data_IF_573477799741
#
_entry.id   IF_573477799741
#
_cell.length_a   1.000
_cell.length_b   1.000
_cell.length_c   1.000
_cell.angle_alpha   90.00
_cell.angle_beta   90.00
_cell.angle_gamma   90.00
#
_symmetry.space_group_name_H-M   'P 1'
#
loop_
_entity.id
_entity.type
_entity.pdbx_description
1 polymer ?
#
# COMPACT_ATOMS: atom_id res chain seq x y z
N UNK A 1 10.61 4.00 5.16
CA UNK A 1 10.85 5.78 5.62
C UNK A 1 12.16 6.42 5.63
N UNK A 2 12.29 7.43 4.55
CA UNK A 2 13.99 7.77 4.63
C UNK A 2 14.10 8.95 5.96
N UNK A 3 12.90 9.24 6.51
CA UNK A 3 12.55 9.98 7.31
C UNK A 3 12.80 9.72 8.98
N UNK A 4 13.23 7.84 9.14
CA UNK A 4 12.95 7.41 9.96
C UNK A 4 14.31 6.53 10.66
N UNK A 5 14.77 7.19 11.42
CA UNK A 5 16.08 7.15 11.97
C UNK A 5 16.10 6.21 13.83
N UNK A 6 16.58 4.94 13.09
CA UNK A 6 16.04 3.91 14.38
C UNK A 6 17.26 4.16 15.07
N UNK A 7 17.09 4.63 16.69
CA UNK A 7 18.35 4.79 18.03
C UNK A 7 18.74 2.95 18.08
N UNK A 8 19.66 2.78 18.28
CA UNK A 8 20.78 1.46 18.54
C UNK A 8 19.97 0.61 19.17
N UNK A 9 19.38 1.05 20.77
CA UNK A 9 18.43 0.42 21.18
C UNK A 9 16.88 -0.14 21.13
N UNK A 10 16.57 0.71 19.79
CA UNK A 10 15.36 -0.02 19.20
C UNK A 10 15.56 -1.08 17.55
N UNK A 11 16.70 -1.13 17.74
CA UNK A 11 17.52 -1.85 16.36
C UNK A 11 16.85 -3.51 16.03
N UNK A 12 16.61 -3.87 17.24
CA UNK A 12 16.53 -4.95 17.42
C UNK A 12 15.11 -5.24 17.32
N UNK A 13 14.27 -4.46 17.88
CA UNK A 13 12.92 -4.59 17.55
C UNK A 13 12.14 -4.29 16.07
N UNK A 14 13.06 -3.10 15.56
CA UNK A 14 12.62 -2.47 14.12
C UNK A 14 12.90 -4.35 13.12
N UNK A 15 14.65 -4.72 13.01
CA UNK A 15 14.66 -5.74 12.38
C UNK A 15 13.75 -7.18 12.55
N UNK A 16 13.27 -6.85 14.11
CA UNK A 16 12.15 -8.31 14.10
C UNK A 16 10.76 -7.89 13.31
N UNK A 17 10.36 -6.80 13.68
CA UNK A 17 9.12 -6.28 12.48
C UNK A 17 9.27 -5.77 10.84
N UNK A 18 10.26 -5.73 11.09
CA UNK A 18 10.43 -6.13 9.04
C UNK A 18 10.98 -7.77 8.87
N UNK A 19 11.13 -8.37 9.77
CA UNK A 19 11.25 -9.97 9.54
C UNK A 19 10.01 -10.82 9.06
N UNK A 20 8.81 -10.03 10.36
CA UNK A 20 7.32 -10.55 9.97
C UNK A 20 6.87 -9.79 9.37
N UNK A 21 6.89 -8.49 8.61
CA UNK A 21 6.35 -8.20 7.44
C UNK A 21 6.44 -8.84 6.26
N UNK A 22 8.04 -9.33 6.37
CA UNK A 22 8.52 -10.04 5.09
C UNK A 22 8.12 -11.19 5.23
N UNK A 23 7.95 -12.11 6.22
CA UNK A 23 7.17 -13.40 6.50
C UNK A 23 5.77 -13.38 6.08
N UNK A 24 4.79 -12.51 6.30
CA UNK A 24 4.06 -12.48 5.77
C UNK A 24 3.86 -11.38 4.04
N UNK A 25 4.53 -10.97 3.57
CA UNK A 25 4.60 -11.30 1.92
C UNK A 25 5.12 -12.22 1.82
N UNK A 26 6.12 -13.33 2.17
CA UNK A 26 6.15 -14.75 1.17
C UNK A 26 5.47 -15.55 1.60
N UNK A 27 4.57 -15.42 2.44
CA UNK A 27 3.33 -16.68 2.34
C UNK A 27 2.46 -15.94 1.39
N UNK A 28 1.98 -14.71 1.40
CA UNK A 28 0.89 -14.00 0.73
C UNK A 28 1.11 -14.20 -1.25
N UNK A 29 2.99 -14.31 -1.25
CA UNK A 29 3.26 -14.28 -2.36
C UNK A 29 3.00 -15.83 -2.79
N UNK A 30 3.24 -16.89 -2.47
CA UNK A 30 3.21 -18.12 -2.55
C UNK A 30 1.99 -18.34 -2.54
N UNK A 31 0.75 -17.97 -2.04
CA UNK A 31 -0.39 -18.16 -2.14
C UNK A 31 -1.24 -17.37 -3.10
N UNK A 32 -0.61 -16.55 -3.79
CA UNK A 32 -1.10 -16.14 -4.85
C UNK A 32 -0.87 -16.47 -6.70
N UNK A 33 0.87 -16.72 -5.92
CA UNK A 33 1.81 -17.88 -7.02
C UNK A 33 0.33 -18.98 -7.58
N UNK A 34 -0.02 -20.06 -6.38
CA UNK A 34 -0.81 -21.24 -6.61
C UNK A 34 -2.16 -20.41 -7.15
N UNK A 35 -2.23 -19.54 -6.88
CA UNK A 35 -3.66 -19.12 -7.86
C UNK A 35 -3.48 -18.84 -9.02
N UNK A 36 -2.34 -17.93 -9.26
CA UNK A 36 -1.96 -17.64 -10.73
C UNK A 36 -2.41 -18.83 -11.45
N UNK A 37 -1.31 -19.99 -10.75
CA UNK A 37 -1.04 -20.85 -11.49
C UNK A 37 -2.31 -22.05 -11.85
N UNK A 38 -3.01 -22.12 -10.71
CA UNK A 38 -4.31 -22.73 -10.97
C UNK A 38 -5.23 -22.27 -12.39
N UNK A 39 -5.52 -20.81 -12.10
CA UNK A 39 -6.10 -19.96 -12.92
C UNK A 39 -5.55 -19.97 -14.32
N UNK A 40 -4.52 -19.96 -14.64
CA UNK A 40 -3.97 -20.14 -15.90
C UNK A 40 -3.89 -21.44 -16.37
N UNK A 41 -3.86 -22.63 -15.83
CA UNK A 41 -3.77 -23.56 -16.35
C UNK A 41 -5.35 -24.40 -16.46
N UNK A 42 -6.38 -23.54 -15.86
CA UNK A 42 -8.23 -23.92 -16.28
C UNK A 42 -8.21 -24.66 -15.37
N UNK A 43 -7.52 -25.08 -14.72
CA UNK A 43 -7.84 -26.62 -13.69
C UNK A 43 -8.17 -26.09 -12.21
N UNK A 44 -9.91 -25.34 -12.35
CA UNK A 44 -10.17 -24.93 -10.77
C UNK A 44 -11.65 -25.14 -11.14
N UNK A 45 -11.88 -25.16 -10.09
CA UNK A 45 -13.69 -25.58 -9.40
C UNK A 45 -14.36 -24.49 -9.15
N UNK A 46 -15.77 -24.27 -9.26
CA UNK A 46 -16.43 -23.34 -8.44
C UNK A 46 -16.18 -22.69 -6.98
N UNK A 47 -15.67 -23.64 -6.32
CA UNK A 47 -15.16 -23.72 -4.62
C UNK A 47 -14.06 -23.23 -4.86
N UNK A 48 -12.97 -23.35 -5.63
CA UNK A 48 -11.47 -23.00 -5.64
C UNK A 48 -11.95 -21.22 -5.77
N UNK A 49 -12.46 -20.88 -6.91
CA UNK A 49 -13.03 -19.49 -7.47
C UNK A 49 -13.08 -18.47 -5.90
N UNK A 50 -14.45 -19.53 -5.35
CA UNK A 50 -15.02 -18.80 -4.05
C UNK A 50 -13.85 -18.87 -3.17
N UNK A 51 -12.89 -19.16 -3.02
CA UNK A 51 -11.88 -19.22 -2.55
C UNK A 51 -10.74 -18.76 -2.33
N UNK A 52 -10.55 -18.03 -3.92
CA UNK A 52 -9.88 -16.89 -4.35
C UNK A 52 -10.28 -15.63 -4.08
N UNK A 53 -11.89 -15.66 -3.88
CA UNK A 53 -12.66 -14.68 -4.22
C UNK A 53 -12.75 -14.06 -2.76
N UNK A 54 -12.55 -15.15 -1.94
CA UNK A 54 -12.59 -14.45 -0.50
C UNK A 54 -11.50 -14.61 0.43
N UNK A 55 -10.38 -14.77 -0.29
CA UNK A 55 -8.44 -14.27 -0.39
C UNK A 55 -8.53 -13.02 -0.68
N UNK A 56 -9.19 -12.56 -1.68
CA UNK A 56 -8.79 -11.60 -2.24
C UNK A 56 -9.71 -10.24 -1.48
N UNK A 57 -10.80 -10.48 -0.65
CA UNK A 57 -11.40 -10.08 0.11
C UNK A 57 -10.97 -9.67 1.48
N UNK A 58 -10.61 -10.42 1.55
CA UNK A 58 -10.29 -10.81 3.47
C UNK A 58 -8.69 -10.19 3.67
N UNK A 59 -7.58 -10.74 2.81
CA UNK A 59 -6.31 -10.63 2.60
C UNK A 59 -6.03 -9.61 1.94
N UNK A 60 -6.33 -9.33 0.64
CA UNK A 60 -6.32 -7.99 -0.13
C UNK A 60 -6.62 -7.18 0.18
N UNK A 61 -8.14 -7.13 0.21
CA UNK A 61 -9.05 -5.83 0.92
C UNK A 61 -9.69 -5.75 -0.72
N UNK A 62 -9.31 -6.26 -1.54
CA UNK A 62 -10.12 -5.51 -3.32
C UNK A 62 -11.81 -6.02 -3.16
N UNK A 63 -11.91 -5.34 -3.29
CA UNK A 63 -13.55 -5.36 -3.36
C UNK A 63 -14.50 -5.02 -5.13
N UNK A 64 -15.36 -5.42 -5.38
CA UNK A 64 -16.20 -5.15 -6.79
C UNK A 64 -17.03 -5.60 -7.01
N UNK A 65 -18.71 -4.61 -6.62
CA UNK A 65 -19.70 -5.06 -6.87
C UNK A 65 -19.98 -5.67 -7.60
N UNK A 66 -19.38 -5.55 -9.07
CA UNK A 66 -19.89 -6.31 -10.54
C UNK A 66 -19.71 -7.39 -10.92
N UNK A 67 -18.74 -7.66 -9.60
CA UNK A 67 -18.19 -9.62 -9.62
C UNK A 67 -19.34 -10.54 -9.37
N UNK A 68 -20.92 -10.25 -8.80
CA UNK A 68 -21.91 -10.88 -9.10
C UNK A 68 -22.40 -11.53 -10.23
N UNK A 69 -21.89 -10.33 -11.33
CA UNK A 69 -22.46 -10.41 -12.53
C UNK A 69 -21.69 -11.18 -13.55
N UNK A 70 -20.88 -11.88 -12.97
CA UNK A 70 -19.28 -12.45 -13.82
C UNK A 70 -20.06 -14.13 -14.01
N UNK A 71 -20.01 -14.77 -14.97
CA UNK A 71 -19.76 -16.07 -15.07
C UNK A 71 -18.38 -16.72 -14.43
N UNK A 72 -18.27 -18.17 -14.05
CA UNK A 72 -17.20 -18.64 -13.71
C UNK A 72 -16.36 -18.25 -14.82
N UNK A 73 -15.99 -18.51 -15.92
CA UNK A 73 -14.86 -17.71 -16.60
C UNK A 73 -14.22 -16.21 -16.75
N UNK A 74 -15.13 -15.39 -16.77
CA UNK A 74 -14.97 -13.61 -16.37
C UNK A 74 -14.44 -13.54 -15.09
N UNK A 75 -15.17 -14.62 -14.37
CA UNK A 75 -14.52 -14.52 -12.81
C UNK A 75 -13.11 -14.72 -12.44
N UNK A 76 -12.25 -15.91 -13.19
CA UNK A 76 -11.19 -16.68 -13.44
C UNK A 76 -10.58 -15.53 -14.26
N UNK A 77 -10.44 -14.91 -14.82
CA UNK A 77 -10.01 -13.70 -15.91
C UNK A 77 -10.05 -12.90 -14.84
N UNK A 78 -10.44 -12.48 -14.24
CA UNK A 78 -11.07 -11.33 -13.48
C UNK A 78 -10.25 -11.82 -12.05
N UNK A 79 -9.98 -12.56 -11.15
CA UNK A 79 -9.31 -13.26 -10.69
C UNK A 79 -7.97 -12.83 -10.73
N UNK A 80 -7.19 -13.96 -12.23
CA UNK A 80 -6.07 -13.77 -13.03
C UNK A 80 -5.55 -11.85 -12.74
N UNK A 81 -6.18 -10.88 -13.55
CA UNK A 81 -5.88 -10.01 -13.64
C UNK A 81 -5.27 -8.87 -12.34
N UNK A 82 -6.17 -9.30 -11.30
CA UNK A 82 -6.08 -8.74 -10.07
C UNK A 82 -4.79 -9.76 -8.98
N UNK A 83 -4.59 -11.19 -8.98
CA UNK A 83 -2.93 -11.60 -8.52
C UNK A 83 -2.37 -11.51 -9.20
N UNK A 84 -2.25 -11.53 -10.74
CA UNK A 84 -1.12 -11.08 -11.57
C UNK A 84 -0.16 -9.68 -11.49
N UNK A 85 -0.22 -9.55 -10.28
CA UNK A 85 0.56 -7.75 -10.33
C UNK A 85 1.70 -7.60 -9.28
N UNK A 86 2.49 -6.70 -8.63
CA UNK A 86 2.99 -6.73 -8.15
C UNK A 86 2.58 -6.69 -6.59
N UNK A 87 3.47 -7.24 -5.31
CA UNK A 87 2.76 -7.07 -4.31
C UNK A 87 3.92 -6.32 -3.07
N UNK A 88 3.27 -5.72 -2.33
CA UNK A 88 3.69 -4.86 -1.07
C UNK A 88 3.41 -5.40 0.31
N UNK A 89 3.86 -5.51 1.00
CA UNK A 89 3.72 -5.53 2.62
C UNK A 89 3.84 -4.17 3.40
N UNK A 90 3.56 -3.38 4.11
CA UNK A 90 3.28 -2.21 4.24
C UNK A 90 3.42 -2.28 5.94
N UNK A 91 4.74 -2.00 6.55
CA UNK A 91 4.47 -1.99 8.44
C UNK A 91 3.94 -0.56 8.71
N UNK A 92 2.61 -0.26 9.15
CA UNK A 92 2.08 0.99 9.42
C UNK A 92 1.83 1.08 10.79
N UNK A 93 2.20 2.62 10.85
CA UNK A 93 2.23 2.53 12.71
C UNK A 93 0.86 3.42 13.39
N UNK A 94 0.26 3.07 14.01
CA UNK A 94 -0.91 4.36 14.78
C UNK A 94 -0.07 6.20 14.62
N UNK A 95 -1.15 6.69 14.02
CA UNK A 95 -0.86 7.92 13.54
C UNK A 95 -0.75 8.37 15.53
N UNK A 96 -0.08 9.52 15.65
CA UNK A 96 -0.18 10.08 17.09
C UNK A 96 -0.54 11.53 16.75
N UNK A 97 -0.29 12.03 15.57
CA UNK A 97 -0.35 13.31 14.79
C UNK A 97 0.68 13.83 14.33
N UNK A 98 1.32 13.26 13.90
CA UNK A 98 2.44 13.29 13.05
C UNK A 98 1.92 13.70 11.41
N UNK A 99 2.17 14.71 11.09
CA UNK A 99 1.33 15.38 8.94
C UNK A 99 2.52 14.45 8.16
N UNK A 100 0.93 14.01 7.37
CA UNK A 100 1.53 13.25 5.98
C UNK A 100 0.34 12.61 6.06
N UNK A 101 0.47 11.17 4.79
CA UNK A 101 -0.62 10.26 4.44
C UNK A 101 -0.77 9.06 5.42
N UNK A 102 -1.78 8.31 4.33
CA UNK A 102 -1.95 7.51 5.40
C UNK A 102 -2.75 6.22 4.49
N UNK A 103 -2.75 4.90 5.06
CA UNK A 103 -3.68 3.96 4.15
C UNK A 103 -5.31 4.24 4.25
N UNK A 104 -5.79 4.32 3.06
CA UNK A 104 -7.33 4.04 2.71
C UNK A 104 -7.24 3.38 2.14
N UNK A 105 -8.74 2.80 1.70
CA UNK A 105 -9.62 2.43 1.01
C UNK A 105 -10.05 3.22 -0.73
N UNK A 106 -9.20 2.89 -1.81
CA UNK A 106 -9.21 4.16 -2.68
C UNK A 106 -10.26 3.19 -3.93
N UNK A 107 -11.06 3.78 -4.80
CA UNK A 107 -11.16 3.37 -6.04
C UNK A 107 -10.21 3.26 -6.76
N UNK A 108 -10.16 2.26 -7.70
CA UNK A 108 -9.15 1.90 -8.86
C UNK A 108 -9.61 2.40 -10.26
N UNK A 109 -9.46 2.39 -11.23
CA UNK A 109 -9.96 3.13 -12.83
C UNK A 109 -10.76 1.91 -13.34
N UNK A 110 -10.96 0.80 -12.65
CA UNK A 110 -11.88 -0.47 -13.01
C UNK A 110 -13.60 -0.40 -12.26
N UNK A 111 -13.44 0.38 -10.67
CA UNK A 111 -14.89 0.62 -10.28
C UNK A 111 -14.36 -0.03 -9.22
N UNK A 112 -13.18 -1.17 -8.79
CA UNK A 112 -13.18 -1.82 -7.92
C UNK A 112 -12.22 -0.82 -6.81
N UNK A 113 -12.83 -1.69 -5.55
CA UNK A 113 -11.39 -0.53 -4.22
C UNK A 113 -10.82 -1.38 -3.71
N UNK A 114 -9.56 -0.91 -3.31
CA UNK A 114 -8.24 -1.26 -2.90
C UNK A 114 -7.46 -0.48 -1.90
N UNK A 115 -6.39 -1.26 -1.12
CA UNK A 115 -5.70 -0.38 -0.32
C UNK A 115 -4.52 0.28 -0.93
N UNK A 116 -5.26 2.08 -0.57
CA UNK A 116 -3.89 2.92 -1.01
C UNK A 116 -3.44 3.67 -0.03
N UNK A 117 -2.06 4.32 -0.06
CA UNK A 117 -1.24 5.20 0.56
C UNK A 117 -1.42 6.11 -0.18
N UNK A 118 -1.93 7.10 0.36
CA UNK A 118 -2.35 8.87 -0.10
C UNK A 118 -1.93 9.57 0.45
N UNK A 119 -1.00 10.57 0.22
CA UNK A 119 -1.05 12.01 0.79
C UNK A 119 -2.00 12.92 1.36
N UNK A 120 -1.97 13.55 1.95
CA UNK A 120 -3.13 14.44 2.64
C UNK A 120 -3.23 15.58 1.28
N UNK A 121 -2.52 15.82 0.30
CA UNK A 121 -2.29 16.31 -0.14
C UNK A 121 -3.22 15.73 -2.16
N UNK A 122 -3.52 14.79 -1.76
CA UNK A 122 -3.86 14.13 -2.70
C UNK A 122 -5.31 13.93 -2.63
N UNK A 123 -5.93 14.48 -1.29
CA UNK A 123 -7.60 14.02 -0.96
C UNK A 123 -7.59 15.78 -0.96
N UNK A 124 -9.17 15.80 -1.74
CA UNK A 124 -9.95 17.04 -1.79
C UNK A 124 -10.20 17.34 -0.44
N UNK A 125 -9.67 18.52 -0.10
CA UNK A 125 -10.28 19.07 1.70
C UNK A 125 -10.95 19.91 1.41
N UNK A 126 -11.55 20.15 0.17
CA UNK A 126 -13.02 21.12 -0.01
C UNK A 126 -14.45 20.22 -0.20
N UNK A 127 -14.04 18.81 -0.07
CA UNK A 127 -15.20 17.66 -0.16
C UNK A 127 -15.10 17.50 1.92
N UNK A 128 -16.17 18.05 2.07
CA UNK A 128 -16.37 17.51 3.15
C UNK A 128 -16.54 15.78 4.08
N UNK A 129 -16.79 14.78 3.04
CA UNK A 129 -16.62 13.39 3.06
C UNK A 129 -15.56 12.82 3.50
N UNK A 130 -14.81 13.60 2.46
CA UNK A 130 -13.33 13.01 2.56
C UNK A 130 -12.47 13.64 3.28
N UNK A 131 -12.77 15.10 4.05
CA UNK A 131 -12.49 15.75 5.53
C UNK A 131 -12.51 14.43 6.52
N UNK A 132 -14.13 14.14 6.93
CA UNK A 132 -14.37 13.12 7.97
C UNK A 132 -13.38 12.18 7.54
N UNK A 133 -13.51 11.23 6.22
CA UNK A 133 -12.78 10.03 6.45
C UNK A 133 -11.26 10.33 6.78
N UNK A 134 -10.44 11.28 6.49
CA UNK A 134 -9.10 12.20 6.81
C UNK A 134 -9.32 11.67 8.14
N UNK A 135 -10.00 12.70 8.87
CA UNK A 135 -10.40 12.86 10.53
C UNK A 135 -10.08 11.46 11.54
N UNK A 136 -10.83 10.50 10.77
CA UNK A 136 -10.93 9.06 11.14
C UNK A 136 -9.86 8.16 10.71
N UNK A 137 -8.74 8.83 10.17
CA UNK A 137 -7.65 7.75 9.80
C UNK A 137 -6.65 7.63 10.74
N UNK A 138 -6.72 6.13 11.16
CA UNK A 138 -6.19 5.78 12.43
C UNK A 138 -4.71 5.23 12.38
N UNK A 139 -3.72 5.70 10.92
CA UNK A 139 -2.77 4.98 10.66
C UNK A 139 -1.84 6.05 10.31
N UNK A 140 -0.39 6.15 10.07
CA UNK A 140 0.38 7.12 9.16
C UNK A 140 0.78 6.15 8.39
N UNK A 141 1.78 6.95 7.86
CA UNK A 141 2.20 6.26 6.38
C UNK A 141 3.02 5.11 6.71
N UNK A 142 3.58 4.13 5.79
CA UNK A 142 4.45 3.22 6.09
C UNK A 142 5.98 3.66 6.36
N UNK A 143 6.28 2.39 7.50
CA UNK A 143 7.72 2.84 8.04
C UNK A 143 8.48 1.93 7.58
N UNK A 144 7.88 0.92 6.77
CA UNK A 144 8.74 -0.20 6.41
C UNK A 144 7.55 -0.52 5.00
N UNK A 145 8.52 -1.01 3.92
CA UNK A 145 7.80 -1.83 3.10
C UNK A 145 8.64 -2.90 2.41
N UNK A 146 7.94 -4.34 2.24
CA UNK A 146 8.91 -5.61 1.46
C UNK A 146 8.04 -5.82 0.36
N UNK A 147 8.74 -5.57 -0.93
CA UNK A 147 8.13 -5.71 -1.98
C UNK A 147 8.39 -7.15 -3.15
N UNK A 148 7.14 -7.89 -3.43
CA UNK A 148 7.70 -8.41 -4.60
C UNK A 148 7.50 -8.09 -5.74
N UNK A 149 8.36 -8.19 -6.70
CA UNK A 149 8.67 -7.78 -8.15
C UNK A 149 9.12 -8.51 -8.95
N UNK A 150 8.43 -9.76 -9.09
CA UNK A 150 8.46 -10.77 -9.30
C UNK A 150 7.43 -11.57 -10.17
N UNK A 151 7.23 -11.78 -11.21
CA UNK A 151 5.90 -13.04 -11.28
C UNK A 151 6.11 -14.05 -11.02
N UNK A 152 4.93 -15.28 -11.21
CA UNK A 152 4.68 -16.74 -10.50
C UNK A 152 6.07 -17.09 -11.09
N UNK A 153 6.92 -16.74 -12.85
CA UNK A 153 7.81 -17.77 -13.30
C UNK A 153 8.90 -16.66 -12.84
N UNK A 154 8.85 -16.01 -12.10
CA UNK A 154 10.32 -15.49 -11.79
C UNK A 154 11.17 -14.16 -12.31
N UNK A 155 10.28 -13.80 -13.32
CA UNK A 155 10.17 -12.69 -14.10
C UNK A 155 10.01 -11.51 -13.36
N UNK A 156 10.94 -10.69 -13.99
CA UNK A 156 10.21 -9.20 -13.36
C UNK A 156 9.14 -8.28 -14.15
N UNK A 157 8.27 -7.85 -13.03
CA UNK A 157 6.99 -7.05 -13.59
C UNK A 157 7.83 -5.84 -14.42
N UNK A 158 6.94 -5.22 -15.41
CA UNK A 158 7.20 -3.85 -15.95
C UNK A 158 6.38 -2.94 -14.97
N UNK A 159 7.41 -2.47 -14.10
CA UNK A 159 6.51 -1.52 -12.83
C UNK A 159 6.10 0.01 -13.06
N UNK A 160 6.81 0.27 -14.62
CA UNK A 160 5.83 1.88 -14.91
C UNK A 160 4.24 1.36 -15.72
N UNK A 161 3.92 0.03 -15.90
CA UNK A 161 2.46 -0.37 -16.15
C UNK A 161 1.85 -0.86 -14.96
N UNK A 162 2.13 -0.39 -14.06
CA UNK A 162 1.29 -0.53 -12.56
C UNK A 162 1.22 0.58 -11.56
N UNK A 163 1.91 2.12 -12.43
CA UNK A 163 1.50 3.06 -12.31
C UNK A 163 0.26 3.76 -12.37
N UNK A 164 -0.68 4.67 -11.48
CA UNK A 164 -1.25 5.08 -12.19
C UNK A 164 -0.99 6.82 -12.60
N UNK A 165 -1.23 7.24 -13.25
CA UNK A 165 -1.02 8.15 -13.80
C UNK A 165 -1.72 9.46 -13.68
N UNK A 166 -2.94 9.26 -13.22
CA UNK A 166 -3.84 10.22 -12.50
C UNK A 166 -3.87 10.28 -11.14
N UNK A 167 -2.53 10.18 -10.32
CA UNK A 167 -2.43 10.44 -8.93
C UNK A 167 -1.71 11.31 -8.68
N UNK A 168 -1.20 11.56 -9.86
CA UNK A 168 -0.63 13.27 -9.48
C UNK A 168 -1.15 14.37 -9.75
N UNK A 169 -0.53 15.30 -8.31
CA UNK A 169 -1.17 16.76 -8.23
C UNK A 169 -0.01 17.62 -7.90
N UNK A 170 -1.14 18.70 -7.74
CA UNK A 170 -0.74 20.15 -7.82
C UNK A 170 -0.05 20.26 -6.39
N UNK A 171 1.21 20.83 -6.28
CA UNK A 171 1.60 20.92 -4.54
C UNK A 171 2.23 22.55 -4.72
N UNK A 172 1.80 23.24 -3.69
CA UNK A 172 2.61 24.68 -3.58
C UNK A 172 3.64 24.29 -2.33
N UNK A 173 4.87 25.36 -3.22
CA UNK A 173 5.95 25.30 -2.35
C UNK A 173 6.80 26.60 -2.67
N UNK A 174 7.37 26.79 -2.00
CA UNK A 174 8.18 28.69 -2.03
C UNK A 174 9.41 28.30 -2.68
N UNK A 175 9.93 29.33 -3.32
CA UNK A 175 11.06 29.37 -4.06
C UNK A 175 11.62 30.83 -3.98
N UNK A 176 12.53 31.07 -3.34
CA UNK A 176 13.28 32.41 -2.84
C UNK A 176 11.72 33.42 -2.60
N UNK A 177 11.16 32.69 -1.41
CA UNK A 177 10.49 33.43 -0.85
C UNK A 177 8.72 33.74 -1.44
N UNK A 178 9.25 33.20 -2.56
CA UNK A 178 7.80 33.40 -3.82
C UNK A 178 7.25 32.11 -3.92
N UNK A 179 5.73 32.09 -3.84
CA UNK A 179 5.14 31.02 -4.56
C UNK A 179 5.08 30.23 -5.73
N UNK A 180 5.33 28.71 -5.40
CA UNK A 180 5.49 27.88 -6.69
C UNK A 180 4.41 27.24 -6.64
N UNK A 181 3.64 26.89 -7.88
CA UNK A 181 2.95 25.52 -7.80
C UNK A 181 3.78 24.45 -8.84
N UNK A 182 3.55 23.30 -8.29
CA UNK A 182 4.65 22.84 -8.66
C UNK A 182 3.79 21.28 -9.14
N UNK A 183 3.92 20.40 -10.26
CA UNK A 183 3.17 18.96 -10.44
C UNK A 183 4.17 18.05 -10.05
N UNK A 184 3.83 17.00 -9.19
CA UNK A 184 4.12 16.45 -8.44
C UNK A 184 3.47 15.22 -9.63
N UNK A 185 4.50 14.20 -9.86
CA UNK A 185 4.12 12.87 -10.52
C UNK A 185 4.22 11.63 -9.39
N UNK A 186 3.61 10.81 -9.56
CA UNK A 186 2.99 9.53 -9.20
C UNK A 186 4.03 9.57 -8.28
N UNK A 187 3.89 9.83 -6.84
CA UNK A 187 5.12 9.70 -5.64
C UNK A 187 5.70 7.69 -5.44
N UNK A 188 6.79 7.46 -5.05
CA UNK A 188 7.07 5.93 -4.92
C UNK A 188 5.99 4.65 -4.42
N UNK A 189 5.00 5.20 -3.28
CA UNK A 189 4.26 4.44 -2.64
C UNK A 189 3.02 4.83 -2.85
N UNK A 190 2.42 6.07 -3.07
CA UNK A 190 1.25 6.89 -3.44
C UNK A 190 0.47 7.05 -4.74
N UNK A 191 0.90 6.40 -5.56
CA UNK A 191 1.01 6.38 -7.03
C UNK A 191 1.51 5.64 -8.11
N UNK A 192 2.78 5.36 -7.84
CA UNK A 192 3.70 4.61 -8.57
C UNK A 192 3.54 3.09 -8.31
N UNK A 193 2.75 2.56 -7.07
CA UNK A 193 2.15 1.44 -6.55
C UNK A 193 0.80 1.53 -6.13
N UNK A 194 -0.17 1.94 -7.12
CA UNK A 194 -1.62 2.30 -7.13
C UNK A 194 -1.95 0.64 -7.67
N UNK A 195 -1.19 0.05 -8.96
CA UNK A 195 -2.06 -1.06 -9.44
C UNK A 195 -1.12 -2.14 -9.00
N UNK A 196 -0.65 -2.45 -7.35
CA UNK A 196 -0.32 -3.12 -6.53
C UNK A 196 -0.57 -3.68 -5.63
N UNK A 197 -0.54 -5.47 -5.59
CA UNK A 197 -1.58 -6.19 -4.46
C UNK A 197 -0.87 -5.27 -3.36
N UNK A 198 -1.62 -4.83 -2.00
CA UNK A 198 -1.38 -4.61 -1.06
C UNK A 198 -1.93 -4.67 0.27
N UNK A 199 -0.71 -5.30 1.41
CA UNK A 199 -1.45 -5.33 2.24
C UNK A 199 -0.69 -4.48 3.60
N UNK A 200 -1.74 -4.40 4.39
CA UNK A 200 -1.31 -3.33 5.48
C UNK A 200 -0.84 -4.02 7.07
N UNK A 201 -0.43 -4.30 7.83
CA UNK A 201 0.02 -4.57 8.78
C UNK A 201 0.72 -3.86 10.08
N UNK A 202 -0.22 -3.47 10.62
CA UNK A 202 0.35 -2.72 11.79
C UNK A 202 1.42 -3.27 13.03
N UNK A 203 2.54 -2.57 13.19
CA UNK A 203 3.56 -2.47 13.81
C UNK A 203 3.60 -1.99 15.07
N UNK A 204 4.58 -2.03 16.01
CA UNK A 204 4.40 -1.04 17.21
C UNK A 204 5.14 0.19 16.87
N UNK A 205 4.32 1.06 17.26
CA UNK A 205 5.07 2.62 17.15
C UNK A 205 6.33 2.96 17.43
N UNK A 206 7.33 2.25 18.23
CA UNK A 206 8.75 2.40 18.49
C UNK A 206 9.59 1.77 17.09
N UNK A 207 8.92 0.79 16.15
CA UNK A 207 9.81 1.30 14.84
C UNK A 207 9.88 2.18 14.06
N UNK A 208 9.30 3.37 14.78
CA UNK A 208 8.97 4.99 13.93
C UNK A 208 9.70 5.64 14.80
N UNK A 209 10.55 6.38 13.94
CA UNK A 209 11.75 6.73 15.21
C UNK A 209 11.93 8.38 14.23
N UNK A 210 10.83 9.57 13.54
CA UNK A 210 11.32 10.12 12.46
C UNK A 210 11.89 11.23 12.95
N UNK A 211 12.94 11.64 12.00
CA UNK A 211 13.84 13.10 11.88
C UNK A 211 13.73 14.00 11.17
N UNK A 212 12.52 14.60 10.64
CA UNK A 212 12.26 15.12 9.62
C UNK A 212 13.29 16.72 10.06
N UNK A 213 13.31 17.48 10.98
CA UNK A 213 14.31 18.83 11.73
C UNK A 213 15.21 17.99 12.85
N UNK A 214 16.37 19.00 12.99
CA UNK A 214 17.32 18.90 14.26
C UNK A 214 16.84 18.79 15.45
N UNK A 215 15.21 19.52 15.53
CA UNK A 215 14.27 19.42 17.27
C UNK A 215 13.84 17.91 17.18
N UNK A 216 13.86 16.84 16.60
CA UNK A 216 13.12 15.83 16.39
C UNK A 216 14.44 14.92 17.76
N UNK A 217 15.82 15.48 16.94
CA UNK A 217 17.13 14.63 18.28
C UNK A 217 16.70 14.87 19.26
N UNK A 218 15.48 16.11 20.00
CA UNK A 218 15.20 16.19 21.42
C UNK A 218 14.34 15.36 21.39
N UNK A 219 13.68 14.55 20.67
CA UNK A 219 12.51 13.02 21.47
C UNK A 219 13.26 12.15 22.45
N UNK A 220 12.74 11.43 23.50
CA UNK A 220 13.24 10.67 24.00
C UNK A 220 13.81 9.87 23.43
N UNK A 221 13.29 9.10 22.71
CA UNK A 221 14.02 7.83 21.82
C UNK A 221 15.27 8.18 21.25
N UNK A 222 15.48 9.51 20.61
CA UNK A 222 16.81 10.01 20.33
C UNK A 222 18.11 9.77 21.16
N UNK A 223 17.38 10.55 22.37
CA UNK A 223 18.24 11.23 23.52
C UNK A 223 18.57 9.58 24.24
N UNK A 224 19.68 8.95 24.24
CA UNK A 224 20.58 7.97 24.90
C UNK A 224 21.47 8.32 26.22
#
# INVERSE_FOLDING_TARGET
NIDNVVPDSLRASTIRYKQVIAGVLMQARDTINKYIEQLRSGKYTVDDLHHMIAYMHDTLNIRHEDMKRYSDKEMALYLLKKFDRPLRVCGMVKNLGEPGGGPYIAYSADGSTAPQILESSQIDQTNPEARAMMATATHFNPVDLVCCIKDANGRHYDLPQHVDPATGFISTKSLDGRELKAMELPGLWNGAMSDWNTIFVEVPIETFNPVKTINDLLRPQHQA
#
